data_IF_060532592223
#
_entry.id   IF_060532592223
#
_cell.length_a   1.000
_cell.length_b   1.000
_cell.length_c   1.000
_cell.angle_alpha   90.00
_cell.angle_beta   90.00
_cell.angle_gamma   90.00
#
_symmetry.space_group_name_H-M   'P 1'
#
loop_
_entity.id
_entity.type
_entity.pdbx_description
1 polymer ?
#
# COMPACT_ATOMS: atom_id res chain seq x y z
N UNK A 1 22.04 15.54 36.48
CA UNK A 1 20.65 15.07 36.62
C UNK A 1 20.50 14.67 35.52
N UNK A 2 20.37 13.26 34.79
CA UNK A 2 20.03 13.15 33.71
C UNK A 2 18.63 13.21 33.06
N UNK A 3 18.27 13.74 31.92
CA UNK A 3 16.78 14.37 31.11
C UNK A 3 16.67 13.67 30.18
N UNK A 4 17.38 11.80 30.46
CA UNK A 4 16.58 10.79 29.78
C UNK A 4 15.10 11.58 29.48
N UNK A 5 14.20 11.66 28.93
CA UNK A 5 13.00 12.09 28.77
C UNK A 5 12.33 10.41 28.10
N UNK A 6 11.89 10.13 28.87
CA UNK A 6 11.08 8.63 27.76
C UNK A 6 10.40 9.07 26.75
N UNK A 7 10.93 8.37 25.71
CA UNK A 7 10.58 8.72 24.36
C UNK A 7 9.27 7.59 23.84
N UNK A 8 8.06 7.96 24.13
CA UNK A 8 7.13 7.51 23.53
C UNK A 8 7.04 7.25 22.41
N UNK A 9 6.70 5.81 22.43
CA UNK A 9 6.34 5.85 20.82
C UNK A 9 5.06 5.14 20.48
N UNK A 10 4.18 5.70 19.52
CA UNK A 10 2.83 5.09 19.54
C UNK A 10 2.76 4.45 18.67
N UNK A 11 2.09 3.68 17.88
CA UNK A 11 2.29 2.30 17.42
C UNK A 11 0.89 3.17 16.05
N UNK A 12 1.12 2.86 14.94
CA UNK A 12 0.34 3.77 13.98
C UNK A 12 -0.72 2.60 13.58
N UNK A 13 -0.25 1.37 13.70
CA UNK A 13 -0.95 0.43 13.08
C UNK A 13 -0.87 -0.02 11.69
N UNK A 14 -0.13 0.39 11.03
CA UNK A 14 0.62 0.26 9.60
C UNK A 14 1.92 -0.24 9.91
N UNK A 15 1.58 -1.17 8.76
CA UNK A 15 2.46 -2.50 9.00
C UNK A 15 2.56 -3.09 7.04
N UNK A 16 4.20 -3.33 7.54
CA UNK A 16 4.66 -4.35 6.12
C UNK A 16 3.98 -5.96 5.87
N UNK A 17 3.42 -5.74 5.36
CA UNK A 17 3.20 -7.25 4.42
C UNK A 17 3.56 -7.68 3.14
N UNK A 18 4.49 -8.89 3.42
CA UNK A 18 5.65 -9.11 2.50
C UNK A 18 4.86 -10.03 1.66
N UNK A 19 3.77 -10.76 1.96
CA UNK A 19 2.75 -11.31 0.76
C UNK A 19 1.28 -10.46 0.07
N UNK A 20 0.99 -9.46 0.54
CA UNK A 20 0.02 -8.42 0.18
C UNK A 20 0.55 -8.07 -1.25
N UNK A 21 0.92 -8.68 -2.68
CA UNK A 21 0.78 -8.44 -3.84
C UNK A 21 -0.25 -8.69 -4.06
N UNK A 22 -0.50 -8.01 -5.58
CA UNK A 22 -2.35 -8.22 -6.12
C UNK A 22 -1.76 -7.51 -7.24
N UNK A 23 -2.75 -8.35 -8.33
CA UNK A 23 -2.97 -8.41 -9.53
C UNK A 23 -4.08 -6.55 -9.78
N UNK A 24 -3.35 -5.90 -10.52
CA UNK A 24 -3.95 -4.36 -10.92
C UNK A 24 -5.10 -4.90 -11.55
N UNK A 25 -5.32 -5.80 -12.25
CA UNK A 25 -6.54 -6.35 -13.53
C UNK A 25 -7.73 -6.27 -12.62
N UNK A 26 -7.51 -6.68 -11.65
CA UNK A 26 -8.80 -7.25 -10.73
C UNK A 26 -8.77 -7.02 -9.17
N UNK A 27 -7.81 -6.26 -8.75
CA UNK A 27 -7.65 -6.34 -7.49
C UNK A 27 -7.23 -7.88 -6.39
N UNK A 28 -7.36 -8.80 -7.34
CA UNK A 28 -6.43 -10.07 -6.54
C UNK A 28 -5.75 -10.10 -6.13
N UNK A 29 -5.34 -10.71 -4.97
CA UNK A 29 -4.07 -11.07 -4.36
C UNK A 29 -3.57 -12.14 -5.27
N UNK A 30 -2.09 -12.08 -5.38
CA UNK A 30 -1.46 -13.34 -5.75
C UNK A 30 -1.43 -15.03 -5.42
N UNK A 31 -1.26 -14.51 -3.99
CA UNK A 31 -1.54 -16.05 -3.01
C UNK A 31 -2.78 -15.82 -2.34
N UNK A 32 -3.33 -16.66 -2.59
CA UNK A 32 -4.74 -17.28 -1.73
C UNK A 32 -4.66 -17.51 -0.14
N UNK A 33 -5.94 -17.03 0.47
CA UNK A 33 -5.98 -17.47 1.61
C UNK A 33 -5.79 -18.39 1.97
N UNK A 34 -5.55 -19.67 1.58
CA UNK A 34 -5.47 -20.96 1.75
C UNK A 34 -3.77 -20.89 1.32
N UNK A 35 -3.10 -20.24 0.97
CA UNK A 35 -1.47 -20.66 0.96
C UNK A 35 -1.21 -20.81 -0.72
N UNK A 36 -2.19 -21.43 -1.58
CA UNK A 36 -2.34 -21.90 -2.93
C UNK A 36 -1.69 -20.55 -3.93
N UNK A 37 -0.86 -21.15 -4.27
CA UNK A 37 0.16 -20.48 -5.40
C UNK A 37 -0.65 -20.14 -6.85
N UNK A 38 -1.16 -18.77 -7.23
CA UNK A 38 -1.07 -18.68 -8.67
C UNK A 38 -0.27 -18.80 -9.60
N UNK A 39 -0.26 -19.60 -10.49
CA UNK A 39 0.63 -19.98 -11.16
C UNK A 39 2.21 -19.61 -11.26
N UNK A 40 3.30 -19.62 -10.73
CA UNK A 40 4.71 -19.30 -11.27
C UNK A 40 5.32 -19.38 -10.06
N UNK A 41 7.21 -20.08 -10.69
CA UNK A 41 8.10 -19.96 -9.73
C UNK A 41 8.58 -18.44 -9.19
N UNK A 42 7.67 -18.56 -8.23
CA UNK A 42 8.25 -17.55 -7.40
C UNK A 42 9.29 -17.59 -6.13
N UNK A 43 9.80 -18.58 -6.23
CA UNK A 43 10.61 -19.21 -5.24
C UNK A 43 11.71 -18.70 -5.19
N UNK A 44 12.12 -17.52 -4.59
CA UNK A 44 13.07 -17.87 -3.85
C UNK A 44 14.68 -16.83 -4.79
N UNK A 45 14.95 -15.84 -4.06
CA UNK A 45 15.64 -14.61 -4.80
C UNK A 45 15.30 -13.90 -6.17
N UNK A 46 14.56 -12.67 -5.37
CA UNK A 46 15.44 -11.73 -5.25
C UNK A 46 14.62 -10.47 -4.35
N UNK A 47 14.04 -10.53 -3.06
CA UNK A 47 14.22 -9.94 -1.99
C UNK A 47 15.47 -9.30 -1.57
N UNK A 48 16.21 -8.33 -2.78
CA UNK A 48 16.75 -7.91 -2.41
C UNK A 48 16.16 -6.44 -1.88
N UNK A 49 16.64 -6.20 -0.74
CA UNK A 49 16.35 -5.29 0.32
C UNK A 49 16.77 -4.22 -0.40
N UNK A 50 15.83 -3.34 -1.19
CA UNK A 50 16.36 -1.77 -1.84
C UNK A 50 15.24 -1.35 -0.99
N UNK A 51 15.93 -0.55 0.04
CA UNK A 51 15.09 0.64 0.08
C UNK A 51 13.78 1.08 -0.18
N UNK A 52 12.74 1.06 0.67
CA UNK A 52 11.61 1.99 0.91
C UNK A 52 10.63 2.26 -0.02
N UNK A 53 10.92 1.74 -1.02
CA UNK A 53 10.31 1.93 -2.71
C UNK A 53 9.39 0.70 -3.35
N UNK A 54 7.71 1.18 -3.48
CA UNK A 54 7.10 0.21 -3.88
C UNK A 54 7.42 -0.49 -4.92
N UNK A 55 7.40 -1.95 -5.00
CA UNK A 55 7.77 -2.50 -5.76
C UNK A 55 6.81 -3.21 -6.69
N UNK A 56 7.30 -3.46 -7.58
CA UNK A 56 6.14 -3.69 -8.82
C UNK A 56 6.62 -4.58 -9.93
N UNK A 57 5.91 -5.76 -10.14
CA UNK A 57 6.42 -6.84 -10.97
C UNK A 57 6.81 -6.66 -12.62
N UNK A 58 7.66 -7.41 -12.91
CA UNK A 58 8.15 -7.49 -14.33
C UNK A 58 8.15 -8.89 -15.09
N UNK A 59 8.11 -9.02 -16.09
CA UNK A 59 8.60 -10.32 -16.78
C UNK A 59 9.80 -9.65 -17.38
N UNK A 60 10.47 -11.55 -17.72
CA UNK A 60 11.74 -11.39 -18.16
C UNK A 60 12.28 -12.79 -18.68
N UNK A 61 12.09 -13.17 -19.89
CA UNK A 61 12.04 -14.67 -20.70
C UNK A 61 11.26 -15.51 -19.89
N UNK A 62 9.68 -14.86 -19.87
CA UNK A 62 8.80 -15.85 -19.04
C UNK A 62 9.04 -15.94 -17.38
N UNK A 63 9.81 -14.96 -16.84
CA UNK A 63 10.30 -15.53 -15.41
C UNK A 63 9.47 -13.61 -14.48
N UNK A 64 9.01 -14.10 -13.69
CA UNK A 64 8.67 -12.64 -12.40
C UNK A 64 9.83 -12.50 -11.80
N UNK A 65 9.78 -11.63 -11.68
CA UNK A 65 10.83 -10.81 -10.39
C UNK A 65 9.95 -9.22 -10.41
N UNK A 66 10.41 -8.86 -9.18
CA UNK A 66 10.19 -7.10 -9.15
C UNK A 66 11.63 -6.10 -9.30
N UNK A 67 11.14 -5.07 -9.79
CA UNK A 67 12.34 -3.80 -9.57
C UNK A 67 11.08 -2.43 -9.00
N UNK A 68 12.02 -1.50 -8.21
CA UNK A 68 11.50 -0.48 -8.05
C UNK A 68 10.26 0.34 -9.33
N UNK A 69 9.04 0.75 -8.93
CA UNK A 69 7.93 1.11 -9.70
C UNK A 69 8.57 2.36 -10.68
N UNK A 70 9.15 3.24 -10.20
CA UNK A 70 9.56 4.20 -10.93
C UNK A 70 10.87 3.92 -12.01
N UNK A 71 11.31 2.93 -12.29
CA UNK A 71 12.23 2.11 -13.50
C UNK A 71 10.92 2.65 -14.91
N UNK A 72 11.62 2.85 -15.65
CA UNK A 72 10.73 3.01 -17.22
C UNK A 72 11.39 1.38 -17.80
N UNK A 73 9.94 0.92 -18.33
CA UNK A 73 10.37 -0.23 -18.73
C UNK A 73 8.79 -0.52 -20.07
N UNK A 74 9.03 -1.03 -21.01
CA UNK A 74 7.75 -1.29 -21.63
C UNK A 74 6.98 -2.44 -20.94
N UNK A 75 5.62 -2.58 -21.42
CA UNK A 75 4.77 -2.99 -20.86
C UNK A 75 3.12 -3.99 -21.99
N UNK A 76 2.90 -4.45 -20.67
CA UNK A 76 2.18 -5.87 -21.67
C UNK A 76 0.65 -5.16 -20.80
N UNK A 77 0.11 -5.03 -21.80
CA UNK A 77 -1.52 -4.28 -21.68
C UNK A 77 -2.82 -5.74 -21.61
N UNK A 78 -3.62 -6.02 -20.96
CA UNK A 78 -4.81 -6.76 -21.37
C UNK A 78 -5.67 -6.15 -22.12
N UNK A 79 -6.46 -6.50 -23.41
CA UNK A 79 -7.66 -6.00 -23.78
C UNK A 79 -8.84 -7.45 -23.83
N UNK A 80 -9.60 -7.10 -22.76
CA UNK A 80 -10.22 -8.00 -22.27
C UNK A 80 -11.45 -8.30 -23.07
N UNK A 81 -11.86 -7.58 -24.00
CA UNK A 81 -13.03 -7.56 -24.52
C UNK A 81 -12.33 -8.09 -26.29
N UNK A 82 -11.39 -7.88 -26.56
CA UNK A 82 -10.95 -8.92 -27.88
C UNK A 82 -9.56 -10.02 -27.14
N UNK A 83 -10.04 -10.46 -25.85
CA UNK A 83 -8.68 -11.37 -24.83
C UNK A 83 -7.79 -11.08 -25.88
N UNK A 84 -6.92 -10.12 -26.17
CA UNK A 84 -5.61 -10.22 -26.31
C UNK A 84 -4.38 -9.58 -25.09
N UNK A 85 -3.31 -10.13 -25.83
CA UNK A 85 -2.24 -8.91 -25.17
C UNK A 85 -1.77 -8.61 -25.59
N UNK A 86 -1.64 -7.15 -25.56
CA UNK A 86 -0.97 -5.70 -26.28
C UNK A 86 0.69 -5.45 -25.75
N UNK A 87 1.76 -5.52 -26.72
CA UNK A 87 2.90 -4.98 -26.24
C UNK A 87 2.95 -3.69 -26.41
N UNK A 88 3.27 -2.48 -25.45
CA UNK A 88 3.46 -1.30 -25.24
C UNK A 88 5.05 -1.28 -25.69
N UNK A 89 5.61 -0.98 -26.02
CA UNK A 89 7.07 -0.67 -26.56
C UNK A 89 7.90 0.82 -26.17
N UNK A 90 6.83 1.63 -25.59
CA UNK A 90 7.23 2.92 -25.07
C UNK A 90 7.50 2.70 -23.68
N UNK A 91 8.77 2.77 -23.73
CA UNK A 91 9.35 2.73 -21.58
C UNK A 91 8.00 3.68 -21.01
N UNK A 92 7.75 3.32 -19.54
CA UNK A 92 6.95 3.96 -18.96
C UNK A 92 7.28 3.46 -17.27
N UNK A 93 6.78 4.51 -16.30
CA UNK A 93 6.72 3.90 -14.88
C UNK A 93 5.77 2.75 -14.71
N UNK A 94 5.61 2.03 -13.84
CA UNK A 94 4.78 1.13 -13.21
C UNK A 94 3.66 1.65 -13.75
N UNK A 95 3.26 2.24 -13.28
CA UNK A 95 1.71 3.54 -13.00
C UNK A 95 1.45 4.22 -14.18
N UNK A 96 2.15 4.91 -14.75
CA UNK A 96 2.07 5.11 -16.12
C UNK A 96 1.56 4.28 -17.03
N UNK A 97 2.19 3.26 -16.78
CA UNK A 97 1.84 2.29 -18.03
C UNK A 97 0.69 1.64 -17.60
N UNK A 98 0.14 1.30 -16.48
CA UNK A 98 -1.28 0.97 -16.22
C UNK A 98 -2.60 2.00 -16.31
N UNK A 99 -1.83 3.14 -16.09
CA UNK A 99 -2.78 4.42 -16.34
C UNK A 99 -3.28 4.53 -18.23
N UNK A 100 -1.95 4.04 -18.89
CA UNK A 100 -1.78 4.14 -20.35
C UNK A 100 -2.81 2.74 -20.71
N UNK A 101 -2.65 1.59 -20.01
CA UNK A 101 -3.37 0.59 -20.66
C UNK A 101 -5.12 0.62 -20.66
N UNK A 102 -5.48 1.23 -19.10
CA UNK A 102 -6.52 1.29 -18.95
C UNK A 102 -7.27 2.54 -19.21
N UNK A 103 -6.52 3.76 -19.81
CA UNK A 103 -7.46 4.39 -21.08
C UNK A 103 -7.46 3.55 -22.49
N UNK A 104 -6.53 2.67 -23.15
CA UNK A 104 -6.83 2.10 -24.16
C UNK A 104 -7.19 0.73 -24.20
N UNK A 105 -7.37 0.15 -23.23
CA UNK A 105 -7.68 -1.21 -23.39
C UNK A 105 -8.12 -1.58 -21.77
N UNK A 106 -8.39 -2.71 -21.26
CA UNK A 106 -8.51 -3.13 -19.87
C UNK A 106 -7.75 -2.43 -19.14
N UNK A 107 -6.13 -3.34 -18.72
CA UNK A 107 -5.03 -3.01 -17.61
C UNK A 107 -3.93 -3.43 -18.13
N UNK A 108 -2.73 -3.33 -17.63
CA UNK A 108 -1.29 -4.50 -17.36
C UNK A 108 -2.28 -5.36 -17.16
N UNK A 109 -1.51 -6.57 -17.77
CA UNK A 109 -1.74 -7.90 -17.54
C UNK A 109 -1.48 -8.43 -16.45
N UNK A 110 -2.33 -9.85 -16.35
CA UNK A 110 -2.08 -10.64 -15.50
C UNK A 110 -1.01 -11.52 -15.58
N UNK A 111 -0.32 -12.54 -14.89
CA UNK A 111 -0.11 -13.97 -15.24
C UNK A 111 0.31 -15.13 -14.57
N UNK A 112 -1.22 -15.70 -14.54
CA UNK A 112 -1.77 -16.67 -12.95
C UNK A 112 -1.62 -18.22 -13.99
N UNK A 113 -1.38 -17.97 -15.09
CA UNK A 113 -1.75 -19.69 -15.49
C UNK A 113 -0.12 -19.60 -16.34
N UNK A 114 -0.33 -21.20 -16.99
CA UNK A 114 0.65 -21.39 -17.72
C UNK A 114 0.30 -20.68 -19.86
N UNK A 115 -0.99 -20.62 -19.74
CA UNK A 115 -1.88 -20.11 -20.75
C UNK A 115 -1.12 -19.03 -20.71
N UNK A 116 -1.48 -18.12 -19.45
CA UNK A 116 -1.10 -16.39 -19.93
C UNK A 116 0.36 -16.36 -19.67
N UNK A 117 0.84 -17.19 -19.44
CA UNK A 117 2.50 -16.80 -19.72
C UNK A 117 3.04 -16.91 -20.82
N UNK A 118 2.63 -18.61 -21.54
CA UNK A 118 2.89 -18.98 -23.43
C UNK A 118 2.39 -17.51 -24.05
N UNK A 119 0.70 -17.01 -24.05
CA UNK A 119 0.72 -16.02 -24.42
C UNK A 119 1.04 -14.58 -24.53
N UNK A 120 1.93 -14.27 -23.15
CA UNK A 120 2.60 -12.81 -22.88
C UNK A 120 3.89 -13.30 -23.68
N UNK A 121 4.65 -14.46 -23.83
CA UNK A 121 5.60 -15.08 -24.25
C UNK A 121 5.97 -14.79 -25.67
N UNK A 122 4.50 -14.62 -26.07
CA UNK A 122 4.65 -14.72 -27.78
C UNK A 122 4.80 -12.93 -27.87
N UNK A 123 4.27 -12.13 -27.62
CA UNK A 123 4.74 -10.85 -27.31
C UNK A 123 5.62 -9.68 -27.11
N UNK A 124 6.64 -10.23 -25.73
CA UNK A 124 7.61 -9.72 -25.38
C UNK A 124 8.91 -10.86 -26.26
N UNK A 125 9.84 -9.90 -25.74
CA UNK A 125 11.18 -10.41 -25.95
C UNK A 125 12.12 -10.82 -24.51
N UNK A 126 13.18 -11.01 -24.84
CA UNK A 126 13.89 -11.44 -23.25
C UNK A 126 14.34 -9.96 -22.39
N UNK A 127 14.03 -9.02 -22.61
CA UNK A 127 14.09 -7.44 -21.91
C UNK A 127 12.72 -7.87 -20.71
N UNK A 128 12.90 -6.80 -20.29
CA UNK A 128 12.02 -6.61 -18.68
C UNK A 128 11.04 -5.62 -19.34
N UNK A 129 10.04 -6.43 -18.77
CA UNK A 129 8.18 -5.86 -19.24
C UNK A 129 7.40 -5.98 -17.95
N UNK A 130 7.14 -4.34 -17.76
CA UNK A 130 5.81 -4.18 -16.39
C UNK A 130 4.44 -5.26 -16.86
N UNK A 131 4.42 -6.08 -15.83
CA UNK A 131 3.03 -6.36 -15.82
C UNK A 131 2.55 -6.14 -14.83
N UNK A 132 1.31 -6.59 -14.84
CA UNK A 132 -0.35 -5.81 -13.66
C UNK A 132 0.12 -6.39 -12.52
N UNK A 133 1.35 -6.66 -11.62
CA UNK A 133 1.33 -6.75 -10.38
C UNK A 133 1.88 -6.01 -9.22
N UNK A 134 1.67 -5.71 -8.26
CA UNK A 134 2.33 -4.55 -7.23
C UNK A 134 2.20 -5.62 -6.20
N UNK A 135 2.91 -4.54 -5.17
CA UNK A 135 2.94 -4.77 -3.76
C UNK A 135 3.54 -2.95 -3.06
N UNK A 136 2.32 -2.82 -2.48
CA UNK A 136 2.16 -1.78 -0.99
C UNK A 136 3.06 -2.37 -0.33
N UNK A 137 4.01 -1.36 0.00
CA UNK A 137 4.73 -1.98 1.01
C UNK A 137 4.13 -1.84 2.64
N UNK A 138 3.45 -0.85 2.59
CA UNK A 138 2.87 -0.41 3.89
C UNK A 138 1.20 -0.64 4.29
N UNK A 139 0.54 -1.45 4.78
CA UNK A 139 -0.85 -1.09 5.08
C UNK A 139 -1.41 -1.24 5.80
N UNK A 140 -2.55 -0.67 5.80
CA UNK A 140 -3.11 -0.31 7.22
C UNK A 140 -4.00 -1.75 7.16
N UNK A 141 -4.53 -1.83 9.03
CA UNK A 141 -5.43 -3.44 9.23
C UNK A 141 -6.25 -3.40 8.56
N UNK A 142 -6.72 -2.59 8.21
CA UNK A 142 -8.45 -2.20 7.69
C UNK A 142 -8.27 -2.39 5.90
N UNK A 143 -7.05 -2.41 5.64
CA UNK A 143 -6.69 -2.33 3.89
C UNK A 143 -7.05 -1.25 3.43
N UNK A 144 -7.30 0.22 4.30
CA UNK A 144 -7.80 1.28 3.87
C UNK A 144 -6.30 1.68 2.99
N UNK A 145 -6.24 2.70 1.75
CA UNK A 145 -5.65 3.33 1.20
C UNK A 145 -5.32 4.72 1.26
N UNK A 146 -4.42 5.07 2.07
CA UNK A 146 -3.73 6.08 2.56
C UNK A 146 -2.54 6.65 1.20
N UNK A 147 -3.05 7.60 0.42
CA UNK A 147 -1.80 8.31 -0.71
C UNK A 147 -0.75 9.18 0.50
N UNK A 148 -0.84 9.54 2.10
CA UNK A 148 0.12 10.54 3.25
C UNK A 148 0.51 9.13 3.67
N UNK A 149 2.28 9.34 3.40
CA UNK A 149 3.14 8.91 4.10
C UNK A 149 4.09 9.96 4.47
N UNK A 150 4.25 10.21 6.05
CA UNK A 150 5.17 10.99 6.37
C UNK A 150 6.14 10.73 7.14
N UNK A 151 6.95 9.96 6.29
CA UNK A 151 7.74 9.46 6.91
C UNK A 151 9.43 10.60 7.10
N UNK A 152 10.00 10.37 8.88
CA UNK A 152 11.35 10.68 9.19
C UNK A 152 12.29 11.00 7.93
N UNK A 153 13.01 11.90 7.98
CA UNK A 153 14.50 11.66 6.92
C UNK A 153 15.07 10.55 7.23
N UNK A 154 15.30 9.48 6.54
CA UNK A 154 16.44 8.27 6.69
C UNK A 154 15.05 7.36 6.46
N UNK A 155 13.64 7.25 7.18
CA UNK A 155 12.65 6.43 6.84
C UNK A 155 11.91 6.20 6.02
N UNK A 156 11.05 5.03 5.58
CA UNK A 156 11.54 3.92 5.60
C UNK A 156 12.99 3.55 5.82
N UNK A 157 13.75 3.01 6.55
CA UNK A 157 14.92 2.82 6.23
C UNK A 157 15.05 0.80 6.20
N UNK A 158 14.08 0.51 6.23
CA UNK A 158 13.58 -0.77 5.46
C UNK A 158 14.33 -2.17 6.52
N UNK A 159 14.88 -1.81 7.38
CA UNK A 159 15.53 -3.05 8.51
C UNK A 159 15.22 -4.74 8.45
N UNK A 160 15.24 -5.31 8.21
CA UNK A 160 15.08 -6.35 8.09
C UNK A 160 14.08 -6.94 8.97
N UNK A 161 13.64 -6.32 10.00
CA UNK A 161 12.59 -6.76 10.84
C UNK A 161 11.52 -5.79 11.57
N UNK A 162 11.83 -4.35 10.66
CA UNK A 162 11.32 -3.36 10.72
C UNK A 162 10.04 -3.05 10.09
N UNK A 163 9.26 -3.99 10.95
CA UNK A 163 7.88 -4.14 9.94
C UNK A 163 6.37 -3.08 10.22
N UNK A 164 6.59 -2.61 11.29
CA UNK A 164 5.65 -1.41 12.16
C UNK A 164 6.14 -0.16 12.35
N UNK A 165 5.04 0.69 11.98
CA UNK A 165 5.36 2.09 11.55
C UNK A 165 4.97 2.53 13.30
N UNK A 166 5.19 3.15 13.54
CA UNK A 166 5.51 4.43 14.89
C UNK A 166 5.90 6.03 14.36
N UNK A 167 5.04 6.62 15.57
CA UNK A 167 5.32 8.00 15.23
C UNK A 167 6.54 8.22 15.89
N UNK A 168 7.16 8.97 15.09
CA UNK A 168 8.87 9.45 15.71
C UNK A 168 8.92 11.15 15.18
N UNK A 169 8.97 11.81 16.49
CA UNK A 169 9.99 13.26 16.19
C UNK A 169 8.95 14.04 15.02
N UNK A 170 7.47 13.67 15.35
CA UNK A 170 6.54 14.23 14.47
C UNK A 170 6.54 13.87 12.64
N UNK A 171 6.96 12.59 12.26
CA UNK A 171 6.55 12.04 11.60
C UNK A 171 6.73 10.56 11.76
N UNK A 172 6.69 9.74 10.73
CA UNK A 172 6.75 8.36 10.69
C UNK A 172 8.24 7.38 10.50
N UNK A 173 8.35 6.51 11.75
CA UNK A 173 8.94 5.46 11.36
C UNK A 173 9.29 4.08 11.25
N UNK A 174 9.80 2.95 10.41
CA UNK A 174 9.78 1.74 10.73
C UNK A 174 10.59 1.00 11.73
N UNK A 175 10.15 0.41 12.65
CA UNK A 175 10.54 0.03 13.32
C UNK A 175 10.42 -1.40 13.59
N UNK A 176 10.84 -2.39 14.51
CA UNK A 176 10.73 -3.53 14.50
C UNK A 176 9.79 -3.44 15.56
N UNK A 177 8.44 -4.35 15.43
CA UNK A 177 7.19 -4.58 16.05
C UNK A 177 7.71 -5.16 17.51
N UNK A 178 8.54 -5.48 17.96
CA UNK A 178 9.03 -6.21 19.09
C UNK A 178 9.30 -5.24 19.69
N UNK A 179 9.68 -4.14 19.74
CA UNK A 179 10.61 -2.91 20.72
C UNK A 179 9.13 -2.68 21.77
N UNK A 180 9.86 -2.85 22.79
CA UNK A 180 9.14 -2.95 24.22
C UNK A 180 8.78 -1.41 24.67
N UNK A 181 9.30 -0.34 24.32
CA UNK A 181 8.93 0.75 24.44
C UNK A 181 7.27 1.23 23.16
N UNK A 182 6.85 0.56 22.71
CA UNK A 182 5.48 0.37 21.58
C UNK A 182 4.88 0.60 22.58
N UNK A 183 3.64 1.85 22.72
CA UNK A 183 2.32 1.20 23.38
C UNK A 183 1.35 1.48 22.29
N UNK A 184 0.19 0.59 22.36
CA UNK A 184 -0.74 0.02 21.65
C UNK A 184 -2.22 1.30 22.27
N UNK A 185 -2.78 2.10 21.49
CA UNK A 185 -3.46 2.95 22.36
C UNK A 185 -4.57 2.28 21.56
N UNK A 186 -5.26 1.84 21.37
CA UNK A 186 -6.70 1.21 21.43
C UNK A 186 -7.51 2.19 21.46
N UNK A 187 -8.41 2.73 21.46
CA UNK A 187 -9.43 3.54 21.24
C UNK A 187 -10.87 3.15 20.64
N UNK A 188 -11.68 2.87 21.86
CA UNK A 188 -13.11 1.79 21.40
C UNK A 188 -14.03 2.79 21.32
N UNK A 189 -14.74 3.61 20.50
CA UNK A 189 -15.75 4.71 20.18
C UNK A 189 -17.10 4.20 20.78
N UNK A 190 -17.63 3.86 21.77
CA UNK A 190 -18.94 3.32 21.98
C UNK A 190 -20.17 4.64 22.15
N UNK A 191 -21.14 4.47 21.33
CA UNK A 191 -21.98 5.50 21.12
C UNK A 191 -23.49 5.00 21.29
N UNK A 192 -24.08 5.84 21.92
CA UNK A 192 -25.67 4.94 22.37
C UNK A 192 -26.85 5.25 21.15
N UNK A 193 -26.13 6.64 20.23
CA UNK A 193 -27.04 7.46 19.39
C UNK A 193 -26.55 7.10 18.17
N UNK A 194 -27.03 7.72 17.46
CA UNK A 194 -26.64 7.96 15.90
C UNK A 194 -25.49 9.42 16.00
N UNK A 195 -24.68 9.47 16.21
CA UNK A 195 -23.71 10.47 16.45
C UNK A 195 -23.40 10.90 15.19
N UNK A 196 -23.28 12.11 14.44
CA UNK A 196 -22.58 12.25 13.33
C UNK A 196 -21.20 13.42 13.72
N UNK A 197 -20.51 11.98 13.23
CA UNK A 197 -18.73 12.26 13.09
C UNK A 197 -18.37 13.44 12.18
N UNK A 198 -19.15 14.01 12.16
CA UNK A 198 -19.09 15.51 10.85
C UNK A 198 -18.99 17.13 12.33
N UNK A 199 -19.77 16.62 12.95
CA UNK A 199 -20.27 17.85 13.65
C UNK A 199 -18.67 17.74 14.44
N UNK A 200 -18.55 19.33 14.47
CA UNK A 200 -17.37 20.22 15.30
C UNK A 200 -17.26 19.89 16.34
N UNK A 201 -18.63 20.05 17.29
CA UNK A 201 -18.64 19.81 18.80
C UNK A 201 -18.35 18.64 18.71
N UNK A 202 -18.78 17.35 18.49
CA UNK A 202 -18.20 16.14 18.39
C UNK A 202 -17.18 16.22 18.19
N UNK A 203 -16.28 16.98 17.00
CA UNK A 203 -14.77 16.90 16.86
C UNK A 203 -14.06 17.17 18.25
N UNK A 204 -13.88 18.27 18.34
CA UNK A 204 -13.78 18.85 19.90
C UNK A 204 -13.75 18.34 21.32
N UNK A 205 -14.70 17.54 21.36
CA UNK A 205 -15.00 17.00 22.37
C UNK A 205 -14.15 15.30 22.79
N UNK A 206 -14.26 14.68 20.99
CA UNK A 206 -13.53 13.87 20.95
C UNK A 206 -11.98 14.29 21.01
N UNK A 207 -11.21 15.15 20.59
CA UNK A 207 -10.27 15.40 21.11
C UNK A 207 -9.77 15.59 22.46
N UNK A 208 -10.57 16.15 23.29
CA UNK A 208 -10.72 16.93 24.60
C UNK A 208 -10.69 15.30 24.98
N UNK A 209 -11.46 14.72 25.30
CA UNK A 209 -11.13 13.04 25.28
C UNK A 209 -10.24 12.40 25.36
N UNK A 210 -9.43 12.29 24.23
CA UNK A 210 -7.94 11.14 23.65
C UNK A 210 -7.21 12.16 24.23
N UNK A 211 -6.97 13.42 24.72
CA UNK A 211 -5.85 14.44 25.56
C UNK A 211 -5.80 14.12 26.84
N UNK A 212 -6.59 13.46 27.34
CA UNK A 212 -7.10 13.16 28.63
C UNK A 212 -6.67 11.81 28.64
N UNK A 213 -7.19 11.13 28.02
CA UNK A 213 -6.56 9.83 28.20
C UNK A 213 -5.24 9.33 27.71
N UNK A 214 -4.76 10.05 26.72
CA UNK A 214 -3.22 10.34 26.67
C UNK A 214 -2.22 10.25 27.91
N UNK A 215 -2.95 11.52 28.43
CA UNK A 215 -2.23 12.28 29.81
C UNK A 215 -2.70 11.65 31.10
N UNK A 216 -3.65 10.43 31.15
CA UNK A 216 -3.77 9.38 32.06
C UNK A 216 -3.28 8.05 31.94
N UNK A 217 -2.53 8.06 30.20
CA UNK A 217 -1.44 6.88 29.99
C UNK A 217 0.07 7.43 30.11
N UNK A 218 0.09 8.35 30.76
CA UNK A 218 1.61 8.57 31.23
C UNK A 218 1.84 9.32 30.07
N UNK A 219 1.32 9.77 29.14
CA UNK A 219 2.13 10.87 28.05
C UNK A 219 1.88 11.95 28.65
N UNK A 220 2.87 13.03 29.34
CA UNK A 220 2.81 14.41 29.79
C UNK A 220 3.83 15.16 29.20
N UNK A 221 4.28 14.88 27.85
CA UNK A 221 5.04 15.66 26.77
C UNK A 221 4.02 16.51 26.02
N UNK A 222 4.53 17.45 25.73
CA UNK A 222 3.36 18.60 25.29
C UNK A 222 3.62 17.51 23.58
N UNK A 223 2.17 17.83 23.34
CA UNK A 223 1.39 17.17 22.07
C UNK A 223 0.26 18.20 21.38
N UNK A 224 0.36 17.92 20.31
CA UNK A 224 -1.13 18.54 19.61
C UNK A 224 -2.00 17.51 18.66
N UNK A 225 -3.36 17.35 19.03
CA UNK A 225 -4.34 16.29 18.56
C UNK A 225 -4.83 17.36 16.98
N UNK A 226 -5.10 16.47 16.08
CA UNK A 226 -5.93 17.27 15.15
C UNK A 226 -6.62 16.37 14.07
N UNK A 227 -7.56 16.74 13.93
CA UNK A 227 -9.03 16.05 13.36
C UNK A 227 -8.05 16.09 11.29
N UNK A 228 -8.49 14.95 11.15
CA UNK A 228 -7.62 14.83 9.65
C UNK A 228 -9.03 14.08 8.88
N UNK A 229 -9.31 15.01 8.17
CA UNK A 229 -10.24 14.58 6.82
C UNK A 229 -9.35 13.52 5.83
N UNK A 230 -9.51 12.41 5.45
CA UNK A 230 -8.63 11.83 4.20
C UNK A 230 -8.81 12.78 3.04
N UNK A 231 -8.10 12.57 2.15
CA UNK A 231 -8.80 13.46 0.97
C UNK A 231 -9.76 12.78 -0.27
N UNK A 232 -10.48 13.55 -0.01
CA UNK A 232 -12.08 13.52 -1.15
C UNK A 232 -11.38 12.62 -2.20
N UNK A 233 -11.30 11.49 -2.74
CA UNK A 233 -11.47 10.72 -3.81
C UNK A 233 -12.60 11.73 -4.81
N UNK A 234 -12.22 12.40 -5.65
CA UNK A 234 -12.90 12.63 -6.95
C UNK A 234 -12.86 11.56 -7.10
N UNK A 235 -14.05 10.69 -7.08
CA UNK A 235 -15.10 9.84 -7.27
C UNK A 235 -15.71 10.05 -8.94
N UNK A 236 -15.37 10.31 -9.73
CA UNK A 236 -16.40 10.73 -10.80
C UNK A 236 -17.51 10.28 -10.69
N UNK A 237 -18.62 11.18 -10.03
CA UNK A 237 -20.06 10.64 -9.90
C UNK A 237 -20.66 10.58 -11.67
N UNK A 238 -20.38 9.63 -12.04
CA UNK A 238 -20.98 9.09 -13.26
C UNK A 238 -22.33 9.47 -12.85
N UNK A 239 -23.47 10.58 -12.56
CA UNK A 239 -24.96 10.49 -12.71
C UNK A 239 -25.52 9.42 -13.61
N UNK A 240 -25.82 8.33 -12.98
CA UNK A 240 -26.80 7.91 -13.04
C UNK A 240 -28.30 8.29 -13.60
N UNK A 241 -28.57 8.71 -14.41
CA UNK A 241 -30.00 8.98 -14.99
C UNK A 241 -30.84 7.95 -15.00
N UNK A 242 -32.29 8.09 -14.18
CA UNK A 242 -33.07 7.21 -14.17
C UNK A 242 -33.56 7.36 -15.62
N UNK A 243 -33.36 5.88 -15.77
CA UNK A 243 -34.23 5.02 -16.95
C UNK A 243 -35.94 4.98 -16.31
N UNK A 244 -36.83 5.83 -17.39
CA UNK A 244 -38.18 6.21 -17.27
C UNK A 244 -38.78 4.52 -17.28
#
# INVERSE_FOLDING_TARGET
>A
MDQTGLVILLLLGLYQDRTAWKWSLDNTYVYGDDGNIAYGDWFVFQINHYSSSQVCGKVTGGNLSDLPCEHQLNSVCYDEPNNKYIPVTVPMTWSSAQSYCREKYTDLTSMRTQQEKEEILKVTDESSWWIGVDRKLWNWPDRSISSLALWTTGDPNGGASELCVVSYLGGWADVDCGLSQIKLLKIELKSDASLDLNDPSVHEDLLNHMEKHMRGHGIHQKFTLRWRKPPSRKVDEKEVEPLL
#
